data_IF_059094647785
#
_entry.id   IF_059094647785
#
_cell.length_a   1.000
_cell.length_b   1.000
_cell.length_c   1.000
_cell.angle_alpha   90.00
_cell.angle_beta   90.00
_cell.angle_gamma   90.00
#
_symmetry.space_group_name_H-M   'P 1'
#
loop_
_entity.id
_entity.type
_entity.pdbx_description
1 polymer ?
#
# COMPACT_ATOMS: atom_id res chain seq x y z
N UNK A 1 -19.91 2.90 -52.14
CA UNK A 1 -18.84 3.94 -50.75
C UNK A 1 -19.83 4.08 -49.22
N UNK A 2 -20.67 4.82 -49.09
CA UNK A 2 -21.73 4.86 -48.31
C UNK A 2 -22.36 4.10 -47.43
N UNK A 3 -22.83 2.56 -48.22
CA UNK A 3 -23.19 1.50 -47.14
C UNK A 3 -22.02 0.93 -46.46
N UNK A 4 -21.08 0.62 -46.82
CA UNK A 4 -19.41 0.05 -46.43
C UNK A 4 -18.91 0.96 -45.28
N UNK A 5 -18.94 2.44 -45.12
CA UNK A 5 -19.03 3.09 -44.20
C UNK A 5 -19.76 3.24 -43.09
N UNK A 6 -21.32 2.86 -43.47
CA UNK A 6 -22.18 3.24 -42.30
C UNK A 6 -22.02 1.45 -41.61
N UNK A 7 -21.36 0.35 -42.40
CA UNK A 7 -21.26 -1.29 -41.72
C UNK A 7 -19.75 -0.75 -41.29
N UNK A 8 -18.78 -0.20 -41.56
CA UNK A 8 -17.61 0.14 -40.80
C UNK A 8 -18.05 0.80 -39.57
N UNK A 9 -18.41 1.54 -39.27
CA UNK A 9 -18.98 2.56 -38.55
C UNK A 9 -19.81 1.58 -37.38
N UNK A 10 -20.62 0.60 -37.50
CA UNK A 10 -20.95 -0.06 -36.53
C UNK A 10 -20.68 -0.67 -35.66
N UNK A 11 -20.18 -1.29 -36.94
CA UNK A 11 -18.54 -2.22 -36.13
C UNK A 11 -17.58 -1.59 -35.20
N UNK A 12 -17.20 -1.09 -35.46
CA UNK A 12 -16.19 0.24 -34.66
C UNK A 12 -17.10 0.50 -33.50
N UNK A 13 -18.59 1.15 -33.18
CA UNK A 13 -19.29 1.31 -32.24
C UNK A 13 -19.43 -0.14 -31.60
N UNK A 14 -19.54 -0.74 -31.99
CA UNK A 14 -19.64 -2.50 -31.17
C UNK A 14 -18.74 -2.75 -30.54
N UNK A 15 -17.45 -2.13 -31.34
CA UNK A 15 -16.18 -2.40 -30.42
C UNK A 15 -16.08 -1.59 -29.37
N UNK A 16 -16.25 -0.53 -29.84
CA UNK A 16 -16.57 0.57 -28.10
C UNK A 16 -16.94 0.21 -26.73
N UNK A 17 -18.57 -0.28 -27.35
CA UNK A 17 -19.48 -0.47 -26.81
C UNK A 17 -18.63 -1.85 -25.43
N UNK A 18 -18.31 -2.48 -26.60
CA UNK A 18 -17.40 -3.65 -25.58
C UNK A 18 -16.72 -3.68 -24.51
N UNK A 19 -15.83 -2.41 -25.09
CA UNK A 19 -14.48 -2.01 -24.11
C UNK A 19 -15.13 -1.19 -23.23
N UNK A 20 -15.94 -0.38 -23.03
CA UNK A 20 -16.72 0.08 -22.18
C UNK A 20 -17.35 -0.73 -21.05
N UNK A 21 -18.02 -1.48 -21.78
CA UNK A 21 -18.75 -2.59 -21.16
C UNK A 21 -17.40 -3.23 -20.11
N UNK A 22 -16.74 -3.74 -20.64
CA UNK A 22 -15.53 -4.58 -19.89
C UNK A 22 -15.02 -3.74 -18.77
N UNK A 23 -14.66 -2.71 -19.31
CA UNK A 23 -13.96 -1.46 -18.10
C UNK A 23 -14.76 -1.29 -16.76
N UNK A 24 -16.27 -1.46 -17.27
CA UNK A 24 -17.04 -1.52 -16.31
C UNK A 24 -16.93 -2.54 -15.28
N UNK A 25 -17.36 -3.68 -15.70
CA UNK A 25 -17.26 -5.00 -15.40
C UNK A 25 -15.59 -5.34 -14.59
N UNK A 26 -14.73 -4.74 -14.93
CA UNK A 26 -13.29 -4.67 -14.53
C UNK A 26 -13.43 -4.07 -13.07
N UNK A 27 -14.12 -2.18 -13.32
CA UNK A 27 -13.68 -1.77 -12.39
C UNK A 27 -14.90 -2.08 -11.04
N UNK A 28 -15.87 -2.59 -11.45
CA UNK A 28 -17.21 -3.31 -10.40
C UNK A 28 -16.70 -4.03 -9.63
N UNK A 29 -15.64 -5.17 -10.64
CA UNK A 29 -14.69 -6.33 -9.91
C UNK A 29 -13.81 -5.72 -8.82
N UNK A 30 -12.85 -4.96 -9.61
CA UNK A 30 -11.96 -4.08 -8.79
C UNK A 30 -12.39 -3.52 -7.31
N UNK A 31 -13.63 -2.89 -7.17
CA UNK A 31 -14.22 -2.32 -5.80
C UNK A 31 -14.63 -3.10 -5.14
N UNK A 32 -15.25 -4.27 -5.65
CA UNK A 32 -15.51 -5.65 -5.06
C UNK A 32 -14.52 -6.10 -4.19
N UNK A 33 -13.60 -6.44 -5.08
CA UNK A 33 -12.09 -6.90 -4.16
C UNK A 33 -11.73 -6.19 -3.29
N UNK A 34 -11.37 -5.20 -3.73
CA UNK A 34 -10.63 -3.94 -2.16
C UNK A 34 -11.31 -3.70 -1.31
N UNK A 35 -13.12 -4.06 -1.29
CA UNK A 35 -13.75 -4.24 -0.02
C UNK A 35 -13.67 -5.74 0.69
N UNK A 36 -13.13 -6.67 0.25
CA UNK A 36 -12.97 -7.77 0.63
C UNK A 36 -11.40 -7.45 1.33
N UNK A 37 -10.62 -7.25 0.84
CA UNK A 37 -9.39 -6.67 1.26
C UNK A 37 -8.73 -5.72 2.14
N UNK A 38 -10.20 -4.61 2.38
CA UNK A 38 -10.21 -3.99 3.81
C UNK A 38 -10.05 -4.60 4.82
N UNK A 39 -11.10 -5.87 5.18
CA UNK A 39 -11.07 -7.38 6.26
C UNK A 39 -9.08 -7.61 6.75
N UNK A 40 -8.09 -7.31 5.36
CA UNK A 40 -6.73 -8.04 5.88
C UNK A 40 -6.04 -7.26 6.45
N UNK A 41 -6.05 -5.57 6.11
CA UNK A 41 -5.83 -4.59 6.88
C UNK A 41 -6.18 -4.61 8.26
N UNK A 42 -7.32 -4.65 8.84
CA UNK A 42 -7.69 -4.41 9.76
C UNK A 42 -6.68 -5.83 10.82
N UNK A 43 -5.85 -6.98 10.08
CA UNK A 43 -5.02 -7.80 10.71
C UNK A 43 -3.44 -7.19 10.45
N UNK A 44 -3.20 -5.99 9.88
CA UNK A 44 -1.93 -5.80 9.30
C UNK A 44 -0.82 -5.13 10.78
N UNK A 45 -0.37 -5.46 10.72
CA UNK A 45 0.89 -5.62 11.78
C UNK A 45 1.54 -4.49 12.24
N UNK A 46 1.29 -4.25 13.48
CA UNK A 46 2.05 -2.91 14.03
C UNK A 46 0.80 -1.71 15.17
N UNK A 47 1.32 -1.01 15.64
CA UNK A 47 0.22 -0.17 16.39
C UNK A 47 0.27 1.40 15.64
N UNK A 48 -0.96 1.92 15.14
CA UNK A 48 -0.97 3.27 14.73
C UNK A 48 -0.27 4.24 16.05
N UNK A 49 0.38 4.97 16.18
CA UNK A 49 0.65 5.67 17.18
C UNK A 49 0.35 7.27 16.64
N UNK A 50 0.30 8.13 17.66
CA UNK A 50 0.34 9.45 16.72
C UNK A 50 1.19 10.32 17.07
N UNK A 51 1.98 10.99 16.30
CA UNK A 51 3.16 11.64 15.79
C UNK A 51 2.63 13.32 15.26
N UNK A 52 2.98 14.23 15.53
CA UNK A 52 2.34 15.98 15.01
C UNK A 52 1.22 15.64 14.34
N UNK A 53 -0.06 15.08 15.08
CA UNK A 53 -1.39 15.09 14.56
C UNK A 53 -1.25 14.28 13.79
N UNK A 54 -0.68 13.04 13.49
CA UNK A 54 -1.20 12.17 12.05
C UNK A 54 -0.63 11.04 12.65
N UNK A 55 -1.16 9.65 12.34
CA UNK A 55 -0.92 8.31 12.46
C UNK A 55 0.21 7.46 11.73
N UNK A 56 1.46 7.31 12.67
CA UNK A 56 2.73 6.43 12.19
C UNK A 56 2.39 4.82 12.88
N UNK A 57 2.78 4.07 11.62
CA UNK A 57 2.38 2.09 12.09
C UNK A 57 3.61 2.18 12.65
N UNK A 58 3.73 1.62 13.61
CA UNK A 58 5.31 1.22 14.32
C UNK A 58 5.15 -0.57 14.93
N UNK A 59 5.45 -1.13 14.33
CA UNK A 59 5.46 -2.81 14.69
C UNK A 59 6.49 -3.05 15.75
N UNK A 60 6.52 -3.76 16.81
CA UNK A 60 7.03 -4.34 17.69
C UNK A 60 7.49 -5.52 17.56
N UNK A 61 8.42 -6.47 17.68
CA UNK A 61 8.87 -7.96 18.08
C UNK A 61 9.45 -8.05 18.97
N UNK A 62 9.81 -9.26 19.65
CA UNK A 62 10.96 -9.41 20.75
C UNK A 62 10.45 -8.56 21.94
N UNK A 63 11.02 -8.62 23.03
CA UNK A 63 11.39 -8.22 24.64
C UNK A 63 12.72 -8.35 25.32
N UNK A 64 13.72 -8.11 24.26
CA UNK A 64 15.14 -7.95 24.66
C UNK A 64 15.50 -6.31 25.36
N UNK A 65 16.19 -6.66 25.81
CA UNK A 65 16.52 -5.12 26.86
C UNK A 65 17.22 -4.09 25.65
N UNK A 66 17.82 -4.30 25.37
CA UNK A 66 18.27 -3.37 23.44
C UNK A 66 17.36 -3.76 22.11
N UNK A 67 16.79 -2.16 22.38
CA UNK A 67 16.28 -2.10 21.46
C UNK A 67 16.86 -2.07 19.56
N UNK A 68 16.63 -2.15 18.71
CA UNK A 68 16.62 -2.19 17.25
C UNK A 68 15.84 -1.77 16.39
N UNK A 69 16.06 -0.10 16.02
CA UNK A 69 15.16 0.35 14.93
C UNK A 69 15.46 0.16 13.79
N UNK A 70 14.50 -0.52 13.22
CA UNK A 70 14.41 -0.68 11.62
C UNK A 70 13.98 0.91 10.87
N UNK A 71 14.98 1.59 9.89
CA UNK A 71 14.00 2.64 9.26
C UNK A 71 14.32 2.14 8.07
N UNK A 72 13.37 2.07 7.40
CA UNK A 72 13.15 2.04 5.89
C UNK A 72 13.53 2.98 4.56
N UNK A 73 14.36 2.22 3.40
CA UNK A 73 14.61 2.93 2.23
C UNK A 73 13.47 3.84 2.18
N UNK A 74 13.58 4.64 1.17
CA UNK A 74 12.55 5.25 0.50
C UNK A 74 11.68 4.23 -0.27
N UNK A 75 10.87 4.41 -0.88
CA UNK A 75 9.79 3.67 -2.09
C UNK A 75 9.96 2.27 -1.40
N UNK A 76 10.18 1.86 -0.05
CA UNK A 76 9.88 0.62 0.36
C UNK A 76 8.14 0.30 0.94
N UNK A 77 7.29 0.19 0.59
CA UNK A 77 6.10 0.13 0.08
C UNK A 77 5.36 -0.31 1.70
N UNK A 78 6.17 -1.49 2.21
CA UNK A 78 5.59 -2.25 3.06
C UNK A 78 7.16 -2.57 4.14
N UNK A 79 7.57 -1.69 4.79
CA UNK A 79 8.58 -1.60 5.81
C UNK A 79 8.43 -2.93 6.92
N UNK A 80 6.83 -3.57 7.57
CA UNK A 80 6.82 -4.04 8.11
C UNK A 80 7.20 -5.61 7.33
N UNK A 81 6.94 -6.06 6.09
CA UNK A 81 6.83 -7.25 5.63
C UNK A 81 8.69 -7.31 5.00
N UNK A 82 8.99 -6.21 4.90
CA UNK A 82 10.40 -6.19 3.83
C UNK A 82 11.19 -6.62 5.50
N UNK A 83 11.48 -5.99 6.15
CA UNK A 83 12.55 -6.17 7.29
C UNK A 83 12.19 -8.03 7.89
N UNK A 84 11.12 -8.52 7.65
CA UNK A 84 10.56 -9.96 8.29
C UNK A 84 11.58 -10.74 8.65
N UNK A 85 12.11 -10.93 7.30
CA UNK A 85 13.17 -12.33 7.59
C UNK A 85 14.32 -11.78 8.38
N UNK A 86 14.53 -10.45 8.66
CA UNK A 86 15.79 -10.23 9.48
C UNK A 86 15.21 -10.25 11.08
N UNK A 87 13.90 -8.86 11.25
CA UNK A 87 14.21 -8.99 12.45
C UNK A 87 13.62 -10.36 13.41
N UNK A 88 12.88 -11.39 12.81
CA UNK A 88 12.41 -12.13 13.37
C UNK A 88 13.60 -13.41 13.72
N UNK A 89 14.96 -13.10 12.97
CA UNK A 89 16.00 -13.51 13.72
C UNK A 89 16.75 -12.89 15.09
N UNK A 90 16.46 -11.75 15.00
CA UNK A 90 16.88 -11.11 16.14
C UNK A 90 15.95 -10.96 17.30
N UNK A 91 14.65 -10.78 16.92
CA UNK A 91 13.76 -10.41 18.04
C UNK A 91 13.88 -11.83 19.27
N UNK A 92 14.61 -12.70 19.35
CA UNK A 92 14.87 -13.81 20.51
C UNK A 92 15.76 -12.85 21.28
N UNK A 93 16.77 -12.09 20.93
CA UNK A 93 17.73 -11.63 22.30
C UNK A 93 17.26 -10.29 21.99
N UNK A 94 16.80 -9.21 21.07
CA UNK A 94 16.32 -7.97 21.19
C UNK A 94 14.97 -7.63 21.19
N UNK A 95 14.34 -6.42 21.02
CA UNK A 95 13.45 -5.63 20.65
C UNK A 95 13.66 -5.16 19.77
N UNK A 96 13.06 -5.55 18.29
CA UNK A 96 12.77 -5.18 17.04
C UNK A 96 11.70 -4.12 16.92
N UNK A 97 11.69 -2.86 16.97
CA UNK A 97 11.11 -1.92 16.21
C UNK A 97 11.29 -1.48 14.92
N UNK A 98 9.73 -1.51 13.76
CA UNK A 98 10.20 -1.34 12.58
C UNK A 98 9.03 -0.05 12.46
N UNK A 99 9.57 0.75 12.05
CA UNK A 99 8.69 1.68 11.40
C UNK A 99 8.32 2.55 10.00
N UNK A 100 7.30 2.55 10.03
CA UNK A 100 6.46 2.90 8.50
C UNK A 100 6.24 3.66 8.26
N UNK A 101 7.37 4.70 7.92
CA UNK A 101 7.28 6.48 8.04
C UNK A 101 6.08 6.60 6.91
N UNK A 102 5.81 8.26 7.01
CA UNK A 102 4.43 8.44 6.62
C UNK A 102 4.35 8.50 5.04
N UNK A 103 3.20 8.37 4.37
CA UNK A 103 2.88 7.69 2.85
C UNK A 103 3.40 5.99 2.56
N UNK A 104 4.04 5.47 3.57
CA UNK A 104 3.99 3.72 3.55
C UNK A 104 3.79 2.95 4.71
N UNK A 105 3.12 2.08 4.34
CA UNK A 105 2.54 0.62 4.92
C UNK A 105 1.52 1.66 5.28
N UNK A 106 0.92 1.03 6.43
CA UNK A 106 -0.21 1.48 7.59
C UNK A 106 0.03 3.00 7.53
N UNK A 107 0.84 3.77 7.93
CA UNK A 107 0.94 5.16 8.27
C UNK A 107 0.23 6.15 7.26
N UNK A 108 -0.38 7.32 7.64
CA UNK A 108 -1.11 8.37 7.39
C UNK A 108 -0.23 9.00 5.84
N UNK A 109 -0.90 9.32 4.76
CA UNK A 109 -0.24 9.73 3.56
C UNK A 109 -0.41 11.06 3.86
N UNK A 110 0.58 11.78 4.38
CA UNK A 110 0.99 13.08 4.35
C UNK A 110 1.64 14.36 3.33
N UNK A 111 1.58 15.45 2.87
CA UNK A 111 1.59 16.22 1.86
C UNK A 111 2.55 16.89 3.09
N UNK A 112 4.14 16.57 2.84
CA UNK A 112 5.18 16.92 3.98
C UNK A 112 6.40 17.11 3.11
N UNK A 113 7.57 18.23 3.09
CA UNK A 113 8.96 17.95 2.39
C UNK A 113 9.48 16.40 2.95
N UNK A 114 9.96 16.02 1.78
CA UNK A 114 11.04 14.79 1.62
C UNK A 114 11.95 15.14 1.45
N UNK A 115 13.04 15.95 2.32
CA UNK A 115 14.62 15.96 2.17
C UNK A 115 15.28 15.31 3.40
N UNK A 116 16.54 15.25 3.24
CA UNK A 116 17.85 14.54 4.03
C UNK A 116 17.43 15.49 5.57
N UNK A 117 16.89 16.79 5.79
CA UNK A 117 16.88 17.02 6.98
C UNK A 117 15.34 16.28 7.76
N UNK A 118 14.42 16.28 7.06
CA UNK A 118 13.54 15.26 7.65
C UNK A 118 13.32 14.15 7.21
N UNK A 119 13.57 13.63 6.24
CA UNK A 119 13.45 11.90 5.75
C UNK A 119 14.39 10.94 6.77
N UNK A 120 15.90 11.41 7.51
CA UNK A 120 16.79 11.12 8.94
C UNK A 120 15.77 11.12 9.83
#
# INVERSE_FOLDING_TARGET
MKKALKITGKIFLGLLILIAVFLIVMTVYNQIMLKKEDKLLESYPGERVEVDGHKLNVYVEGEGEQTLVFLPPSADTSPVFTFKPLYTQLSDEYRCAVVERFGYGMSDVIDDDRDFETIL
#
